data_IF_319101818567
#
_entry.id   IF_319101818567
#
_cell.length_a   1.000
_cell.length_b   1.000
_cell.length_c   1.000
_cell.angle_alpha   90.00
_cell.angle_beta   90.00
_cell.angle_gamma   90.00
#
_symmetry.space_group_name_H-M   'P 1'
#
loop_
_entity.id
_entity.type
_entity.pdbx_description
1 polymer ?
#
# COMPACT_ATOMS: atom_id res chain seq x y z
N UNK A 1 -26.60 11.88 -5.41
CA UNK A 1 -27.62 11.91 -4.82
C UNK A 1 -27.42 13.27 -4.16
N UNK A 2 -28.52 14.39 -4.53
CA UNK A 2 -28.69 15.59 -4.03
C UNK A 2 -29.68 15.08 -2.76
N UNK A 3 -29.11 16.35 -1.84
CA UNK A 3 -29.96 16.11 -0.67
C UNK A 3 -31.65 15.90 -0.69
N UNK A 4 -32.22 16.62 -1.73
CA UNK A 4 -33.57 16.14 -1.89
C UNK A 4 -33.71 14.79 -2.45
N UNK A 5 -32.68 13.75 -2.87
CA UNK A 5 -32.69 12.45 -3.40
C UNK A 5 -32.68 12.09 -1.64
N UNK A 6 -31.99 12.41 -1.10
CA UNK A 6 -31.48 11.57 0.29
C UNK A 6 -32.62 11.41 1.13
N UNK A 7 -33.47 12.95 1.24
CA UNK A 7 -34.93 13.05 1.94
C UNK A 7 -35.70 11.77 1.52
N UNK A 8 -36.06 12.29 -0.01
CA UNK A 8 -37.12 11.23 -0.79
C UNK A 8 -37.44 9.79 -0.05
N UNK A 9 -36.07 9.08 -0.03
CA UNK A 9 -36.09 7.79 -0.08
C UNK A 9 -36.00 7.48 1.78
N UNK A 10 -35.92 8.33 2.34
CA UNK A 10 -35.99 8.16 3.97
C UNK A 10 -34.59 8.11 4.51
N UNK A 11 -33.50 8.60 3.42
CA UNK A 11 -31.92 8.00 3.60
C UNK A 11 -31.51 9.19 4.33
N UNK A 12 -30.88 8.66 5.38
CA UNK A 12 -29.37 9.51 6.28
C UNK A 12 -27.95 9.79 5.41
N UNK A 13 -28.54 11.18 5.92
CA UNK A 13 -26.95 11.73 5.27
C UNK A 13 -26.66 11.93 6.78
N UNK A 14 -24.70 11.32 6.12
CA UNK A 14 -24.02 11.06 7.15
C UNK A 14 -22.90 11.80 7.41
N UNK A 15 -22.80 13.10 7.47
CA UNK A 15 -21.56 14.00 7.63
C UNK A 15 -20.24 13.65 8.19
N UNK A 16 -19.29 12.56 7.68
CA UNK A 16 -18.50 11.89 8.92
C UNK A 16 -17.29 12.63 8.68
N UNK A 17 -17.24 13.86 8.42
CA UNK A 17 -16.32 15.17 8.38
C UNK A 17 -16.45 16.01 9.57
N UNK A 18 -17.23 15.75 10.13
CA UNK A 18 -17.46 16.27 11.45
C UNK A 18 -16.29 16.43 12.89
N UNK A 19 -15.65 16.91 13.26
CA UNK A 19 -14.51 16.46 14.02
C UNK A 19 -14.74 15.10 15.39
N UNK A 20 -15.80 15.63 15.69
CA UNK A 20 -16.45 14.80 17.30
C UNK A 20 -16.92 13.41 16.73
N UNK A 21 -17.18 13.13 15.15
CA UNK A 21 -17.47 11.77 15.01
C UNK A 21 -16.43 10.86 15.21
N UNK A 22 -16.83 9.29 15.25
CA UNK A 22 -15.67 8.57 15.43
C UNK A 22 -15.04 8.63 13.93
N UNK A 23 -13.94 7.70 13.70
CA UNK A 23 -13.21 7.80 12.69
C UNK A 23 -14.26 6.94 11.33
N UNK A 24 -13.78 7.07 10.35
CA UNK A 24 -14.33 6.24 8.89
C UNK A 24 -14.55 5.21 9.01
N UNK A 25 -13.17 4.52 9.41
CA UNK A 25 -13.23 3.18 9.79
C UNK A 25 -13.73 2.32 10.79
N UNK A 26 -13.75 3.33 11.86
CA UNK A 26 -14.97 2.87 13.27
C UNK A 26 -16.19 2.99 13.00
N UNK A 27 -16.22 3.85 12.50
CA UNK A 27 -17.74 4.30 11.68
C UNK A 27 -18.38 2.28 10.74
N UNK A 28 -17.42 2.41 9.82
CA UNK A 28 -17.72 1.40 8.77
C UNK A 28 -17.57 0.02 9.92
N UNK A 29 -17.04 -0.33 10.26
CA UNK A 29 -16.62 -1.95 11.60
C UNK A 29 -18.12 -1.56 12.54
N UNK A 30 -19.20 -0.70 12.18
CA UNK A 30 -20.07 -0.61 12.62
C UNK A 30 -21.34 -1.84 11.99
N UNK A 31 -21.16 -1.12 11.00
CA UNK A 31 -21.52 -2.78 10.19
C UNK A 31 -21.62 -4.42 10.27
N UNK A 32 -20.42 -4.52 10.79
CA UNK A 32 -20.37 -5.83 11.39
C UNK A 32 -20.96 -6.84 12.20
N UNK A 33 -21.73 -5.23 12.95
CA UNK A 33 -22.83 -6.05 13.92
C UNK A 33 -24.15 -5.47 13.43
N UNK A 34 -24.21 -4.68 12.89
CA UNK A 34 -25.69 -3.91 12.91
C UNK A 34 -26.31 -4.67 11.36
N UNK A 35 -25.51 -5.45 10.50
CA UNK A 35 -26.01 -5.37 8.94
C UNK A 35 -25.66 -4.48 7.72
N UNK A 36 -26.26 -4.90 6.45
CA UNK A 36 -26.56 -3.65 5.66
C UNK A 36 -26.89 -2.74 6.11
N UNK A 37 -26.69 -1.39 5.70
CA UNK A 37 -27.05 -0.08 5.64
C UNK A 37 -27.00 0.72 4.56
N UNK A 38 -27.59 1.99 4.51
CA UNK A 38 -27.48 2.57 3.54
C UNK A 38 -27.66 4.22 4.07
N UNK A 39 -26.09 4.67 3.51
CA UNK A 39 -26.32 6.06 4.05
C UNK A 39 -25.24 7.04 2.84
N UNK A 40 -25.42 8.65 3.10
CA UNK A 40 -25.37 9.55 2.11
C UNK A 40 -23.85 10.23 2.55
N UNK A 41 -22.41 10.47 2.11
CA UNK A 41 -21.70 10.83 1.96
C UNK A 41 -22.01 11.84 1.61
N UNK A 42 -21.56 13.12 1.89
CA UNK A 42 -20.85 14.36 1.16
C UNK A 42 -19.80 14.07 0.35
N UNK A 43 -19.92 14.57 -0.98
CA UNK A 43 -18.51 13.75 -2.08
C UNK A 43 -17.14 14.38 -1.31
N UNK A 44 -16.78 15.64 -0.94
CA UNK A 44 -15.96 16.07 -0.09
C UNK A 44 -15.41 15.41 0.85
N UNK A 45 -16.37 14.77 1.85
CA UNK A 45 -16.18 14.23 3.21
C UNK A 45 -15.80 12.69 2.84
N UNK A 46 -16.12 12.10 1.78
CA UNK A 46 -16.02 10.71 1.72
C UNK A 46 -14.68 10.67 0.73
N UNK A 47 -13.95 11.78 0.12
CA UNK A 47 -12.56 11.57 -0.30
C UNK A 47 -11.78 11.95 0.72
N UNK A 48 -12.10 13.00 1.43
CA UNK A 48 -11.06 12.67 2.89
C UNK A 48 -11.58 11.80 4.09
N UNK A 49 -12.43 10.60 4.28
CA UNK A 49 -12.72 10.23 5.29
C UNK A 49 -11.57 9.41 6.28
N UNK A 50 -10.84 9.17 5.13
CA UNK A 50 -9.67 9.06 5.74
C UNK A 50 -8.29 9.55 6.72
N UNK A 51 -8.23 11.36 6.54
CA UNK A 51 -7.65 12.14 6.18
C UNK A 51 -6.82 12.30 8.26
N UNK A 52 -8.05 12.64 9.04
CA UNK A 52 -8.49 12.76 10.16
C UNK A 52 -7.27 11.69 10.89
N UNK A 53 -7.40 10.12 10.86
CA UNK A 53 -7.01 9.16 11.33
C UNK A 53 -5.75 8.68 10.91
N UNK A 54 -5.01 9.19 9.88
CA UNK A 54 -4.34 8.98 8.77
C UNK A 54 -4.64 7.69 8.18
N UNK A 55 -5.72 7.02 7.60
CA UNK A 55 -6.18 6.15 7.48
C UNK A 55 -6.98 5.83 8.55
N UNK A 56 -6.17 4.58 9.44
CA UNK A 56 -6.10 3.93 10.78
C UNK A 56 -4.84 3.95 11.74
N UNK A 57 -4.18 4.68 11.40
CA UNK A 57 -3.09 4.86 12.43
C UNK A 57 -3.10 5.54 13.55
N UNK A 58 -4.09 6.24 13.22
CA UNK A 58 -4.46 7.18 14.87
C UNK A 58 -4.48 6.89 15.98
N UNK A 59 -5.23 5.47 15.97
CA UNK A 59 -5.11 4.83 17.32
C UNK A 59 -3.43 4.41 17.71
N UNK A 60 -3.06 4.41 17.08
CA UNK A 60 -1.42 3.52 17.37
C UNK A 60 -0.64 5.19 18.26
N UNK A 61 -0.74 6.09 16.99
CA UNK A 61 -0.09 7.59 17.83
C UNK A 61 -1.07 8.21 18.42
N UNK A 62 -2.10 8.10 18.79
CA UNK A 62 -2.42 8.87 20.17
C UNK A 62 -3.69 7.72 20.36
N UNK A 63 -3.60 6.83 21.33
CA UNK A 63 -4.74 6.04 22.00
C UNK A 63 -5.48 6.13 22.79
N UNK A 64 -5.55 7.62 23.12
CA UNK A 64 -7.03 8.20 23.05
C UNK A 64 -7.84 9.08 22.81
N UNK A 65 -7.18 9.37 21.02
CA UNK A 65 -8.06 9.56 20.21
C UNK A 65 -8.90 9.61 19.24
N UNK A 66 -9.65 8.33 19.86
CA UNK A 66 -10.91 7.77 19.98
C UNK A 66 -12.14 8.28 20.72
N UNK A 67 -11.47 8.95 21.86
CA UNK A 67 -12.29 8.70 22.80
C UNK A 67 -13.41 10.35 22.18
N UNK A 68 -13.90 10.28 22.74
CA UNK A 68 -15.81 11.41 23.02
C UNK A 68 -15.48 12.42 23.54
N UNK A 69 -14.44 12.84 24.44
CA UNK A 69 -14.24 13.98 25.18
C UNK A 69 -12.75 14.35 24.11
N UNK A 70 -12.09 13.57 23.56
CA UNK A 70 -11.12 14.58 22.74
C UNK A 70 -11.20 14.72 21.51
N UNK A 71 -12.41 13.80 21.08
CA UNK A 71 -12.69 14.18 19.32
C UNK A 71 -13.65 15.51 19.76
N UNK A 72 -14.35 15.70 20.81
CA UNK A 72 -15.58 16.64 20.74
C UNK A 72 -14.78 18.24 20.86
N UNK A 73 -13.20 17.99 21.87
CA UNK A 73 -12.51 18.56 22.60
C UNK A 73 -11.72 19.86 21.53
N UNK A 74 -10.34 18.60 20.87
CA UNK A 74 -9.80 18.39 20.32
C UNK A 74 -9.22 17.73 19.29
N UNK A 75 -10.40 17.35 18.73
CA UNK A 75 -10.46 16.56 17.64
C UNK A 75 -10.26 17.55 15.96
N UNK A 76 -10.63 18.70 16.09
CA UNK A 76 -9.94 20.21 15.14
C UNK A 76 -8.49 19.85 14.94
N UNK A 77 -7.89 19.65 15.75
CA UNK A 77 -6.37 19.31 15.59
C UNK A 77 -5.67 18.57 15.00
N UNK A 78 -7.10 17.64 14.80
CA UNK A 78 -6.46 16.15 13.41
C UNK A 78 -6.46 16.08 12.17
N UNK A 79 -5.56 15.67 11.56
CA UNK A 79 -4.37 14.95 11.88
C UNK A 79 -3.14 15.78 12.45
N UNK A 80 -2.55 15.14 13.24
CA UNK A 80 -1.13 15.95 13.62
C UNK A 80 -0.61 16.18 12.56
N UNK A 81 0.28 17.10 12.52
CA UNK A 81 1.27 17.30 11.31
C UNK A 81 2.40 16.33 11.56
N UNK A 82 2.57 15.16 10.38
CA UNK A 82 3.78 14.03 10.47
C UNK A 82 5.03 15.11 10.98
N UNK A 83 5.59 16.25 10.40
CA UNK A 83 6.48 17.08 10.93
C UNK A 83 6.69 16.94 12.65
N UNK A 84 5.72 17.06 12.83
CA UNK A 84 5.48 17.45 14.44
C UNK A 84 5.69 16.02 15.50
N UNK A 85 5.12 14.42 14.32
CA UNK A 85 5.33 13.65 15.11
C UNK A 85 6.64 12.99 15.11
N UNK A 86 7.58 13.52 13.98
CA UNK A 86 8.88 12.52 13.36
C UNK A 86 9.75 14.10 14.85
N UNK A 87 9.24 15.09 15.12
CA UNK A 87 10.27 15.70 16.02
C UNK A 87 10.43 15.16 17.14
N UNK A 88 9.37 14.81 17.68
CA UNK A 88 8.61 14.51 19.38
C UNK A 88 8.92 13.08 19.37
N UNK A 89 9.30 12.23 18.25
CA UNK A 89 9.69 10.32 18.52
C UNK A 89 10.94 10.50 18.13
N UNK A 90 11.68 9.98 19.50
CA UNK A 90 13.24 10.11 20.16
C UNK A 90 13.52 8.47 19.21
N UNK A 91 14.68 7.98 18.55
CA UNK A 91 15.35 7.09 18.04
C UNK A 91 14.83 5.95 18.26
N UNK A 92 14.39 5.27 19.36
CA UNK A 92 14.24 4.36 20.01
C UNK A 92 12.94 3.90 20.03
N UNK A 93 11.56 5.23 19.74
CA UNK A 93 10.37 4.88 19.35
C UNK A 93 10.40 4.57 17.75
N UNK A 94 10.87 5.08 17.11
CA UNK A 94 10.93 5.05 15.78
C UNK A 94 11.69 3.96 15.52
N UNK A 95 12.82 3.10 15.46
CA UNK A 95 12.77 1.34 15.54
C UNK A 95 11.98 1.20 16.12
N UNK A 96 10.99 1.02 16.89
CA UNK A 96 9.88 0.24 17.75
C UNK A 96 8.39 -0.12 16.89
N UNK A 97 8.40 1.41 16.34
CA UNK A 97 7.54 1.38 15.17
C UNK A 97 7.95 0.52 14.00
N UNK A 98 8.96 1.14 13.35
CA UNK A 98 9.48 -0.30 12.15
C UNK A 98 9.76 -1.46 12.23
N UNK A 99 10.01 -2.16 13.22
CA UNK A 99 9.94 -3.15 13.77
C UNK A 99 8.47 -3.88 14.38
N UNK A 100 8.03 -3.17 14.65
CA UNK A 100 6.45 -3.83 14.96
C UNK A 100 5.12 -3.17 14.56
N UNK A 101 5.41 -2.47 12.89
CA UNK A 101 4.45 -2.34 11.98
C UNK A 101 4.83 -2.23 10.95
N UNK A 102 3.63 -2.49 10.31
CA UNK A 102 3.67 -3.22 8.62
C UNK A 102 3.13 -1.90 8.00
N UNK A 103 3.58 -0.97 6.61
CA UNK A 103 3.20 -0.32 6.07
C UNK A 103 3.29 -1.12 4.53
N UNK A 104 2.51 -1.99 3.87
CA UNK A 104 2.67 -2.23 3.00
C UNK A 104 1.48 -2.68 1.74
N UNK A 105 1.58 -2.26 0.35
CA UNK A 105 0.58 -2.73 -0.76
C UNK A 105 1.23 -4.24 -1.42
N UNK A 106 -0.02 -4.19 -2.25
CA UNK A 106 0.11 -5.41 -2.79
C UNK A 106 -0.86 -5.16 -3.76
N UNK A 107 -0.29 -5.43 -5.50
CA UNK A 107 -1.46 -4.78 -6.89
C UNK A 107 -1.72 -6.24 -6.83
N UNK A 108 -2.67 -6.92 -7.26
CA UNK A 108 -3.53 -8.38 -7.23
C UNK A 108 -4.33 -8.48 -8.12
N UNK A 109 -4.44 -9.49 -8.87
CA UNK A 109 -5.74 -9.52 -9.71
C UNK A 109 -6.79 -9.71 -9.30
N UNK A 110 -7.78 -9.17 -9.53
CA UNK A 110 -9.13 -9.20 -8.38
C UNK A 110 -9.68 -10.57 -7.86
N UNK A 111 -9.23 -11.67 -8.87
CA UNK A 111 -9.77 -12.73 -8.49
C UNK A 111 -8.81 -13.91 -8.00
N UNK A 112 -7.59 -13.03 -7.63
CA UNK A 112 -6.69 -13.38 -6.22
C UNK A 112 -6.58 -12.98 -4.82
N UNK A 113 -7.81 -12.08 -5.04
CA UNK A 113 -8.04 -10.97 -3.77
C UNK A 113 -7.78 -12.20 -2.04
N UNK A 114 -9.07 -13.16 -2.47
CA UNK A 114 -9.72 -13.79 -0.91
C UNK A 114 -8.28 -14.22 -0.88
N UNK A 115 -7.59 -14.73 -1.90
CA UNK A 115 -6.10 -15.76 -1.74
C UNK A 115 -5.48 -14.68 -0.75
N UNK A 116 -4.88 -13.58 -1.49
CA UNK A 116 -4.34 -12.75 -0.58
C UNK A 116 -4.71 -12.23 0.58
N UNK A 117 -5.96 -12.09 1.32
CA UNK A 117 -6.54 -11.83 2.22
C UNK A 117 -6.49 -13.13 2.99
N UNK A 118 -6.35 -14.07 2.82
CA UNK A 118 -6.20 -15.58 3.60
C UNK A 118 -4.60 -14.94 3.60
N UNK A 119 -3.57 -14.60 2.97
CA UNK A 119 -2.33 -14.96 3.02
C UNK A 119 -1.88 -13.68 3.91
N UNK A 120 -2.67 -12.58 4.24
CA UNK A 120 -2.42 -11.04 4.90
C UNK A 120 -2.85 -11.70 6.49
N UNK A 121 -4.06 -12.63 6.10
CA UNK A 121 -4.61 -13.04 7.95
C UNK A 121 -3.48 -13.83 8.59
N UNK A 122 -2.84 -14.97 8.24
CA UNK A 122 -2.00 -15.53 8.36
C UNK A 122 -0.61 -15.27 8.92
N UNK A 123 0.50 -14.39 8.14
CA UNK A 123 1.31 -13.82 8.22
C UNK A 123 1.42 -12.55 8.76
N UNK A 124 0.00 -11.91 9.35
CA UNK A 124 0.32 -10.20 9.65
C UNK A 124 -0.68 -10.40 10.41
N UNK A 125 -1.74 -10.79 10.32
CA UNK A 125 -3.42 -10.49 10.83
C UNK A 125 -3.78 -9.06 11.35
N UNK A 126 -3.52 -8.24 10.23
CA UNK A 126 -3.40 -6.69 9.94
C UNK A 126 -5.21 -6.34 9.77
N UNK A 127 -6.12 -5.27 10.43
CA UNK A 127 -7.08 -4.79 10.59
C UNK A 127 -7.30 -3.61 10.35
N UNK A 128 -8.00 -2.78 10.56
CA UNK A 128 -8.63 -2.89 8.82
C UNK A 128 -7.64 -2.68 7.90
N UNK A 129 -7.96 -3.03 6.43
CA UNK A 129 -7.26 -3.23 5.23
C UNK A 129 -8.40 -2.34 4.20
N UNK A 130 -6.61 -1.95 2.99
CA UNK A 130 -7.64 -0.99 2.25
C UNK A 130 -7.70 -1.41 1.16
N UNK A 131 -8.77 -1.46 0.33
CA UNK A 131 -9.38 -2.22 -1.00
C UNK A 131 -9.56 -1.15 -1.82
N UNK A 132 -8.48 -1.11 -2.93
CA UNK A 132 -8.84 -0.16 -4.27
C UNK A 132 -8.93 -0.82 -5.40
N UNK A 133 -9.90 -1.22 -6.23
CA UNK A 133 -10.17 -1.96 -7.45
C UNK A 133 -9.93 -1.00 -7.94
N UNK A 134 -8.84 -1.35 -9.10
CA UNK A 134 -8.23 -0.30 -10.23
C UNK A 134 -8.31 -1.62 -11.74
N UNK A 135 -8.38 -0.93 -13.06
CA UNK A 135 -8.05 -1.54 -13.81
C UNK A 135 -6.16 -1.11 -14.38
N UNK A 136 -6.34 -2.23 -14.88
CA UNK A 136 -4.47 -2.70 -15.29
C UNK A 136 -4.91 -2.62 -16.99
N UNK A 137 -4.19 -1.92 -17.51
CA UNK A 137 -4.42 -1.74 -19.20
C UNK A 137 -3.43 -2.41 -19.65
N UNK A 138 -3.95 -3.35 -20.67
CA UNK A 138 -3.09 -3.69 -21.99
C UNK A 138 -2.84 -2.78 -22.88
N UNK A 139 -1.30 -2.34 -22.51
CA UNK A 139 -0.58 -1.23 -23.49
C UNK A 139 -0.32 -1.84 -24.92
N UNK A 140 0.02 -1.22 -25.88
CA UNK A 140 0.63 -1.76 -27.00
C UNK A 140 2.56 -2.17 -26.85
N UNK A 141 2.85 -1.18 -25.50
CA UNK A 141 3.92 -1.48 -24.96
C UNK A 141 4.24 -1.83 -23.80
N UNK A 142 5.42 -3.48 -23.42
CA UNK A 142 4.98 -3.65 -21.87
C UNK A 142 5.61 -2.76 -21.11
N UNK A 143 5.53 -2.22 -20.00
CA UNK A 143 5.70 -1.71 -18.67
C UNK A 143 5.88 -2.55 -17.89
N UNK A 144 6.87 -1.60 -16.78
CA UNK A 144 7.18 -2.82 -15.80
C UNK A 144 6.34 -3.28 -14.67
N UNK A 145 5.18 -2.66 -14.65
CA UNK A 145 3.47 -3.57 -14.29
C UNK A 145 2.66 -3.85 -15.52
N UNK A 146 2.32 -5.35 -15.86
CA UNK A 146 1.44 -5.40 -16.74
C UNK A 146 0.38 -7.00 -16.63
N UNK A 147 -0.53 -6.42 -17.65
CA UNK A 147 -1.78 -7.18 -17.05
C UNK A 147 -1.12 -9.35 -16.98
N UNK A 148 -1.36 -9.83 -16.87
CA UNK A 148 -1.30 -11.13 -16.78
C UNK A 148 -1.18 -11.77 -18.60
N UNK A 149 -0.23 -12.37 -18.73
CA UNK A 149 -0.44 -13.26 -20.34
C UNK A 149 -1.89 -13.75 -20.49
N UNK A 150 -1.71 -13.60 -21.41
CA UNK A 150 -3.30 -13.97 -21.93
C UNK A 150 -4.87 -14.12 -21.36
N UNK A 151 -4.81 -13.06 -20.09
CA UNK A 151 -5.80 -12.67 -19.06
C UNK A 151 -7.29 -12.48 -20.06
N UNK A 152 -7.24 -11.87 -21.11
CA UNK A 152 -7.97 -11.49 -22.24
C UNK A 152 -9.11 -12.99 -22.50
N UNK A 153 -8.36 -14.52 -22.39
CA UNK A 153 -8.92 -15.50 -22.72
C UNK A 153 -9.84 -16.25 -21.47
N UNK A 154 -9.35 -15.83 -20.19
CA UNK A 154 -10.09 -16.46 -18.89
C UNK A 154 -11.51 -15.72 -19.05
N UNK A 155 -11.73 -14.70 -19.16
CA UNK A 155 -13.12 -14.10 -19.41
C UNK A 155 -13.55 -13.77 -17.46
N UNK A 156 -12.70 -13.53 -16.68
CA UNK A 156 -12.73 -12.97 -15.48
C UNK A 156 -13.69 -11.69 -15.06
N UNK A 157 -14.22 -11.69 -13.72
CA UNK A 157 -15.27 -10.76 -13.68
C UNK A 157 -14.39 -9.99 -13.66
N UNK A 158 -14.84 -8.42 -14.38
CA UNK A 158 -14.83 -7.50 -14.22
C UNK A 158 -13.43 -7.38 -15.45
N UNK A 159 -12.81 -8.55 -16.21
CA UNK A 159 -11.73 -8.27 -16.74
C UNK A 159 -12.76 -7.68 -18.31
N UNK A 160 -11.23 -7.39 -19.17
CA UNK A 160 -11.87 -6.75 -20.50
C UNK A 160 -11.38 -7.54 -20.99
N UNK A 161 -11.39 -6.96 -22.68
CA UNK A 161 -10.42 -7.36 -23.65
C UNK A 161 -9.18 -6.50 -23.94
N UNK A 162 -8.98 -5.61 -23.36
CA UNK A 162 -8.01 -4.23 -23.55
C UNK A 162 -7.84 -4.09 -21.49
N UNK A 163 -8.04 -4.43 -20.63
CA UNK A 163 -7.89 -4.36 -19.33
C UNK A 163 -8.32 -5.54 -18.17
N UNK A 164 -7.21 -6.01 -17.36
CA UNK A 164 -7.35 -6.65 -15.98
C UNK A 164 -7.67 -5.90 -15.30
N UNK A 165 -8.50 -6.38 -14.78
CA UNK A 165 -8.94 -5.87 -13.18
C UNK A 165 -8.07 -6.32 -11.81
N UNK A 166 -7.13 -5.43 -11.19
CA UNK A 166 -6.12 -5.44 -9.98
C UNK A 166 -7.40 -4.86 -8.57
N UNK A 167 -6.65 -5.17 -7.73
CA UNK A 167 -6.98 -4.43 -6.12
C UNK A 167 -5.81 -4.06 -5.82
N UNK A 168 -5.57 -2.77 -5.22
CA UNK A 168 -4.77 -2.53 -4.69
C UNK A 168 -5.07 -2.85 -3.30
N UNK A 169 -4.38 -3.87 -2.42
CA UNK A 169 -4.73 -4.15 -1.21
C UNK A 169 -3.80 -3.81 -0.22
N UNK A 170 -3.78 -2.62 0.95
CA UNK A 170 -3.12 -1.90 2.09
C UNK A 170 -2.95 -2.61 3.04
N UNK A 171 -1.95 -2.66 3.63
CA UNK A 171 -1.94 -3.73 5.00
C UNK A 171 -0.99 -2.62 6.01
N UNK A 172 -1.92 -1.64 6.81
CA UNK A 172 -1.13 -0.60 7.48
C UNK A 172 -1.45 -0.68 8.95
N UNK A 173 -0.97 -1.47 9.78
CA UNK A 173 -0.76 -1.81 11.21
C UNK A 173 0.20 -2.07 11.68
N UNK A 174 -0.27 -2.30 13.39
CA UNK A 174 0.62 -2.97 14.40
C UNK A 174 0.42 -4.58 13.93
N UNK A 175 0.72 -5.37 13.38
CA UNK A 175 0.22 -6.85 13.25
C UNK A 175 -0.70 -7.34 14.55
N UNK A 176 -1.26 -8.30 14.33
CA UNK A 176 -2.11 -8.85 15.30
C UNK A 176 -0.83 -9.69 16.79
N UNK A 177 0.19 -10.55 16.35
CA UNK A 177 1.25 -10.85 16.82
C UNK A 177 1.84 -9.55 18.07
N UNK A 178 2.12 -8.53 17.45
CA UNK A 178 2.81 -7.48 18.41
C UNK A 178 1.44 -7.06 19.26
N UNK A 179 0.08 -6.89 18.79
CA UNK A 179 -0.85 -6.52 19.53
C UNK A 179 -1.02 -7.26 20.67
N UNK A 180 -0.71 -8.21 20.84
CA UNK A 180 -1.22 -9.65 21.88
C UNK A 180 0.29 -9.14 22.35
N UNK A 181 1.62 -8.83 22.30
CA UNK A 181 2.94 -9.29 22.82
C UNK A 181 3.55 -10.34 22.61
N UNK A 182 3.41 -10.70 21.12
CA UNK A 182 4.14 -11.63 20.57
C UNK A 182 5.01 -11.28 20.10
N UNK A 183 6.28 -11.79 19.65
CA UNK A 183 7.22 -12.02 18.97
C UNK A 183 6.35 -11.38 17.62
N UNK A 184 7.39 -10.67 16.40
CA UNK A 184 6.72 -10.30 15.11
C UNK A 184 7.97 -10.40 14.13
N UNK A 185 8.18 -10.50 13.25
CA UNK A 185 9.55 -10.47 12.63
C UNK A 185 9.18 -9.85 11.54
N UNK A 186 9.35 -8.44 11.62
CA UNK A 186 8.61 -7.68 9.94
C UNK A 186 8.87 -8.16 8.58
N UNK A 187 10.48 -8.02 8.87
CA UNK A 187 11.55 -8.43 7.99
C UNK A 187 10.72 -9.79 7.14
N UNK A 188 10.94 -10.55 7.93
CA UNK A 188 10.73 -12.11 7.32
C UNK A 188 9.46 -11.86 6.72
N UNK A 189 8.47 -11.62 7.63
CA UNK A 189 6.91 -11.37 6.94
C UNK A 189 6.51 -10.33 5.68
N UNK A 190 7.80 -9.40 5.61
CA UNK A 190 7.47 -8.97 4.13
C UNK A 190 7.96 -9.93 3.29
N UNK A 191 8.96 -10.18 2.98
CA UNK A 191 9.43 -10.90 1.89
C UNK A 191 8.78 -12.27 1.65
N UNK A 192 8.15 -12.53 2.56
CA UNK A 192 7.06 -13.44 2.29
C UNK A 192 6.02 -12.97 1.60
N UNK A 193 6.05 -11.88 2.10
CA UNK A 193 4.41 -11.27 0.97
C UNK A 193 4.82 -10.45 0.19
N UNK A 194 6.60 -10.12 -0.50
CA UNK A 194 7.48 -9.92 -1.84
C UNK A 194 7.01 -11.49 -2.58
N UNK A 195 7.63 -12.50 -1.90
CA UNK A 195 7.87 -13.71 -2.86
C UNK A 195 6.25 -14.41 -3.31
N UNK A 196 5.33 -13.92 -2.58
CA UNK A 196 3.72 -14.34 -2.66
C UNK A 196 2.98 -13.73 -3.79
N UNK A 197 3.51 -12.85 -4.11
CA UNK A 197 3.34 -11.75 -4.63
C UNK A 197 4.15 -11.87 -6.13
N UNK A 198 5.63 -12.34 -6.19
CA UNK A 198 5.95 -12.76 -7.55
C UNK A 198 5.43 -13.66 -7.90
N UNK A 199 4.53 -15.29 -7.26
CA UNK A 199 4.57 -16.22 -7.21
C UNK A 199 3.39 -16.35 -7.81
N UNK A 200 2.29 -14.93 -7.64
CA UNK A 200 0.88 -14.85 -8.01
C UNK A 200 0.62 -14.04 -9.00
N UNK A 201 1.96 -13.69 -10.21
CA UNK A 201 1.81 -12.20 -10.97
C UNK A 201 1.10 -11.25 -10.38
N UNK A 202 1.59 -10.69 -9.31
CA UNK A 202 1.25 -8.78 -8.30
C UNK A 202 2.25 -8.79 -8.04
N UNK A 203 2.02 -6.95 -8.02
CA UNK A 203 3.17 -6.33 -7.44
C UNK A 203 3.03 -5.99 -6.21
N UNK A 204 4.33 -5.33 -6.09
CA UNK A 204 4.67 -4.17 -4.82
C UNK A 204 4.48 -3.14 -5.43
N UNK A 205 4.12 -1.38 -4.72
CA UNK A 205 3.74 -0.27 -5.26
C UNK A 205 4.92 0.01 -4.56
N UNK A 206 6.38 0.87 -5.50
CA UNK A 206 7.66 0.47 -5.19
C UNK A 206 7.85 2.01 -4.12
N UNK A 207 6.62 2.35 -3.39
CA UNK A 207 6.80 3.21 -2.02
C UNK A 207 7.24 2.88 -0.59
N UNK A 208 6.89 1.33 -0.57
CA UNK A 208 6.85 0.72 0.78
C UNK A 208 8.65 0.24 0.20
N UNK A 209 9.08 0.10 1.30
CA UNK A 209 10.52 -0.32 1.96
C UNK A 209 10.37 -1.82 1.22
N UNK A 210 11.27 -2.67 0.57
CA UNK A 210 11.14 -3.50 0.17
C UNK A 210 12.29 -4.53 0.94
N UNK A 211 11.95 -5.85 1.20
CA UNK A 211 13.17 -7.19 1.39
C UNK A 211 13.70 -7.51 0.52
N UNK A 212 13.41 -7.52 -0.83
CA UNK A 212 13.86 -8.45 -2.08
C UNK A 212 14.92 -8.19 -2.19
N UNK A 213 15.55 -9.01 -2.61
CA UNK A 213 17.68 -8.65 -3.71
C UNK A 213 17.11 -8.36 -5.01
N UNK A 214 18.05 -8.29 -5.44
CA UNK A 214 17.96 -7.47 -6.84
C UNK A 214 17.02 -8.47 -8.03
N UNK A 215 17.29 -9.43 -7.99
CA UNK A 215 17.28 -10.47 -8.95
C UNK A 215 15.40 -11.01 -9.10
N UNK A 216 15.22 -11.27 -7.28
CA UNK A 216 13.92 -11.45 -7.30
C UNK A 216 13.15 -10.03 -7.59
N UNK A 217 13.52 -9.03 -7.06
CA UNK A 217 13.03 -7.51 -7.70
C UNK A 217 12.79 -7.76 -8.97
N UNK A 218 13.65 -8.00 -9.94
CA UNK A 218 13.45 -7.67 -11.55
C UNK A 218 12.50 -9.02 -11.96
N UNK A 219 12.30 -10.09 -11.32
CA UNK A 219 11.34 -10.94 -11.70
C UNK A 219 9.87 -10.52 -11.21
N UNK A 220 9.91 -9.38 -9.94
CA UNK A 220 8.51 -8.78 -9.98
C UNK A 220 8.26 -8.11 -11.28
N UNK A 221 9.27 -7.13 -11.71
CA UNK A 221 9.06 -5.89 -12.50
C UNK A 221 9.73 -6.32 -13.72
N UNK A 222 9.18 -6.17 -15.02
CA UNK A 222 10.32 -5.86 -16.44
C UNK A 222 11.21 -4.69 -16.50
N UNK A 223 12.21 -5.19 -16.35
CA UNK A 223 12.96 -4.20 -16.45
C UNK A 223 13.92 -3.64 -17.56
N UNK A 224 13.31 -4.14 -19.54
CA UNK A 224 13.72 -4.01 -20.45
C UNK A 224 13.68 -2.44 -20.66
N UNK A 225 11.98 -1.97 -20.44
CA UNK A 225 12.21 -0.59 -20.67
C UNK A 225 12.60 0.34 -20.32
N UNK A 226 13.16 0.21 -18.94
CA UNK A 226 13.69 0.89 -17.96
C UNK A 226 15.23 0.92 -17.81
N UNK A 227 15.77 -0.36 -18.23
CA UNK A 227 17.32 -0.41 -18.81
C UNK A 227 17.75 0.17 -19.87
N UNK A 228 16.53 -0.11 -21.10
CA UNK A 228 16.92 0.83 -22.15
C UNK A 228 16.73 2.27 -21.90
N UNK A 229 16.23 2.72 -21.01
CA UNK A 229 16.20 4.36 -21.23
C UNK A 229 17.35 4.80 -20.19
N UNK A 230 17.90 3.82 -19.23
CA UNK A 230 19.26 4.18 -18.70
C UNK A 230 20.29 3.91 -19.74
N UNK A 231 20.43 3.24 -20.03
CA UNK A 231 21.51 3.25 -20.99
C UNK A 231 21.63 4.75 -22.14
N UNK A 232 20.21 4.55 -22.40
CA UNK A 232 19.77 5.44 -23.79
C UNK A 232 20.06 7.01 -23.18
N UNK A 233 19.85 7.28 -22.03
CA UNK A 233 19.94 8.85 -21.17
C UNK A 233 21.66 8.61 -20.53
N UNK A 234 22.22 7.77 -20.55
CA UNK A 234 23.68 8.00 -19.50
C UNK A 234 23.42 7.84 -18.21
N UNK A 235 22.23 7.37 -17.96
CA UNK A 235 22.23 7.48 -16.29
C UNK A 235 22.40 6.19 -15.42
N UNK A 236 22.76 5.31 -16.16
CA UNK A 236 23.86 3.52 -15.79
C UNK A 236 25.35 4.88 -15.24
N UNK A 237 24.94 4.69 -13.81
CA UNK A 237 26.45 5.19 -13.13
C UNK A 237 25.84 6.39 -12.31
N UNK A 238 25.34 7.10 -13.07
CA UNK A 238 24.69 8.58 -12.80
C UNK A 238 23.96 8.52 -12.10
N UNK A 239 22.95 7.96 -11.60
CA UNK A 239 21.65 7.85 -10.81
C UNK A 239 21.32 6.01 -10.21
N UNK A 240 21.26 6.52 -9.24
CA UNK A 240 20.98 5.20 -8.70
C UNK A 240 19.89 3.91 -8.86
N UNK A 241 19.53 2.76 -9.47
CA UNK A 241 18.64 2.44 -10.18
C UNK A 241 17.43 1.99 -9.01
N UNK A 242 16.48 1.98 -9.43
CA UNK A 242 14.88 1.82 -8.76
C UNK A 242 14.76 0.64 -7.62
N UNK A 243 15.57 -0.31 -7.85
CA UNK A 243 15.96 -1.41 -7.07
C UNK A 243 16.26 -0.56 -6.08
N UNK A 244 17.78 -0.36 -5.93
CA UNK A 244 18.65 0.39 -5.07
C UNK A 244 17.57 1.56 -3.94
N UNK A 245 16.90 1.86 -4.92
CA UNK A 245 15.68 3.32 -4.20
C UNK A 245 15.16 3.03 -3.04
N UNK A 246 14.17 1.59 -3.99
CA UNK A 246 13.19 1.11 -2.56
C UNK A 246 13.93 -0.16 -1.79
N UNK A 247 15.18 -0.34 -1.78
CA UNK A 247 15.42 -1.73 -0.84
C UNK A 247 16.05 -0.65 0.66
N UNK A 248 15.74 -1.86 1.55
CA UNK A 248 15.92 -1.71 2.78
C UNK A 248 16.93 -1.52 3.20
N UNK A 249 17.80 -0.50 4.19
CA UNK A 249 18.91 -0.49 4.92
C UNK A 249 19.49 0.90 4.13
N UNK A 250 20.82 1.26 4.93
CA UNK A 250 22.19 2.44 4.78
C UNK A 250 22.15 1.14 3.03
N UNK A 251 22.42 2.57 2.02
CA UNK A 251 23.01 1.69 1.11
C UNK A 251 24.27 2.67 1.07
N UNK A 252 25.51 1.50 0.88
CA UNK A 252 26.83 2.41 0.73
C UNK A 252 26.99 3.00 -0.70
N UNK A 253 28.06 3.65 -1.08
CA UNK A 253 28.20 4.52 -2.53
C UNK A 253 28.68 3.49 -3.11
N UNK A 254 29.39 2.19 -2.57
CA UNK A 254 30.29 1.45 -3.13
C UNK A 254 29.53 0.09 -3.55
N UNK A 255 28.49 -0.27 -2.87
CA UNK A 255 27.87 -1.53 -3.34
C UNK A 255 26.49 -0.67 -4.73
N UNK A 256 26.67 0.41 -4.51
CA UNK A 256 25.60 1.06 -5.70
C UNK A 256 26.21 0.68 -6.55
N UNK A 257 27.97 1.30 -6.77
CA UNK A 257 29.04 1.79 -7.92
C UNK A 257 29.13 -0.14 -8.46
N UNK A 258 29.10 -0.96 -7.63
CA UNK A 258 29.45 -1.99 -8.07
C UNK A 258 28.57 -3.08 -8.47
N UNK A 259 27.40 -2.96 -8.54
CA UNK A 259 26.45 -3.38 -9.28
C UNK A 259 26.02 -2.39 -10.77
N UNK A 260 26.20 -1.17 -10.49
CA UNK A 260 25.81 0.01 -11.93
C UNK A 260 27.12 -0.68 -12.44
N UNK A 261 28.59 -0.91 -12.41
CA UNK A 261 29.56 -1.52 -13.02
C UNK A 261 29.06 -2.85 -13.67
N UNK A 262 29.15 -3.63 -12.98
CA UNK A 262 28.36 -4.99 -13.76
C UNK A 262 27.32 -4.66 -14.37
N UNK A 263 26.25 -3.90 -14.66
CA UNK A 263 25.38 -3.67 -15.60
C UNK A 263 26.33 -2.89 -17.15
N UNK A 264 27.20 -2.53 -16.99
CA UNK A 264 28.25 -2.08 -18.05
C UNK A 264 28.80 -2.97 -18.26
N UNK A 265 29.40 -3.81 -17.75
CA UNK A 265 30.44 -4.84 -18.50
C UNK A 265 29.99 -5.69 -19.64
N UNK A 266 28.55 -6.13 -19.08
CA UNK A 266 27.82 -6.93 -20.65
C UNK A 266 27.79 -6.33 -21.94
N UNK A 267 27.55 -4.74 -21.79
CA UNK A 267 27.40 -3.67 -22.80
C UNK A 267 28.99 -3.47 -23.53
N UNK A 268 29.61 -3.74 -23.34
CA UNK A 268 30.96 -3.34 -23.80
C UNK A 268 31.05 -4.71 -24.30
N UNK A 269 31.16 -6.06 -23.94
CA UNK A 269 31.36 -7.39 -24.48
C UNK A 269 30.77 -8.08 -26.01
N UNK A 270 29.72 -6.98 -26.12
CA UNK A 270 28.87 -7.02 -27.89
C UNK A 270 29.38 -6.18 -28.69
N UNK A 271 30.07 -5.32 -28.51
CA UNK A 271 30.73 -4.53 -29.38
C UNK A 271 32.01 -4.77 -29.39
N UNK A 272 32.42 -6.00 -28.77
CA UNK A 272 34.11 -6.42 -29.31
C UNK A 272 34.05 -7.11 -30.45
#
# INVERSE_FOLDING_TARGET
>A
ASKEEAKKKGNKINCVGWWFKPWFYQHAQTALKKGEFVEYIPTREYYHRHTRCLYWEGKLILPFGDQFWFRFLLGWLMPPKVSLLKATQGESIRNYYHDNHVIQDMLVPLYKVGDALEFVHKEMEVYPLWLCPHRLYKLPVKTMVYPEPGFEHHHRQGDTSYAQMFTDVGVYYAPGAVLRGEEFNGALAVHRLEQWLIENHSYQPQYAVSELNEKDFWRMFDASHYEHCRQKYGAVGTFMSVYYKSKKGRKTEKEVQEAEAAILEPAYADEA
#
